data_IF_618910468220
#
_entry.id   IF_618910468220
#
_cell.length_a   1.000
_cell.length_b   1.000
_cell.length_c   1.000
_cell.angle_alpha   90.00
_cell.angle_beta   90.00
_cell.angle_gamma   90.00
#
_symmetry.space_group_name_H-M   'P 1'
#
loop_
_entity.id
_entity.type
_entity.pdbx_description
1 polymer ?
#
# COMPACT_ATOMS: atom_id res chain seq x y z
N UNK A 1 -23.97 -25.41 11.59
CA UNK A 1 -22.15 -25.93 11.34
C UNK A 1 -21.84 -25.51 10.42
N UNK A 2 -21.58 -25.42 8.97
CA UNK A 2 -20.83 -24.71 7.69
C UNK A 2 -21.13 -22.78 8.11
N UNK A 3 -22.08 -22.77 8.49
CA UNK A 3 -21.81 -20.61 8.98
C UNK A 3 -21.01 -20.82 10.00
N UNK A 4 -21.01 -21.58 10.96
CA UNK A 4 -19.73 -21.26 11.93
C UNK A 4 -18.42 -21.65 11.12
N UNK A 5 -18.14 -22.09 10.68
CA UNK A 5 -16.54 -22.37 9.69
C UNK A 5 -16.43 -21.44 8.55
N UNK A 6 -17.25 -20.91 7.92
CA UNK A 6 -17.77 -19.48 7.45
C UNK A 6 -17.15 -18.40 8.14
N UNK A 7 -17.97 -18.00 9.14
CA UNK A 7 -17.15 -16.68 9.71
C UNK A 7 -16.21 -17.35 10.56
N UNK A 8 -15.64 -17.75 11.37
CA UNK A 8 -13.91 -18.11 11.47
C UNK A 8 -13.26 -18.17 10.28
N UNK A 9 -13.35 -18.64 9.46
CA UNK A 9 -12.84 -18.53 8.18
C UNK A 9 -12.48 -16.65 7.81
N UNK A 10 -13.69 -15.94 7.86
CA UNK A 10 -13.62 -14.98 7.33
C UNK A 10 -12.74 -13.90 8.41
N UNK A 11 -12.87 -14.45 9.58
CA UNK A 11 -12.45 -13.57 11.11
C UNK A 11 -10.85 -13.91 10.65
N UNK A 12 -10.54 -15.38 10.55
CA UNK A 12 -9.14 -15.78 10.10
C UNK A 12 -8.61 -14.73 8.80
N UNK A 13 -9.09 -14.45 7.53
CA UNK A 13 -8.63 -14.46 6.65
C UNK A 13 -8.45 -13.03 6.74
N UNK A 14 -9.12 -11.89 7.47
CA UNK A 14 -9.50 -10.90 7.84
C UNK A 14 -7.82 -10.72 8.25
N UNK A 15 -7.83 -11.13 9.58
CA UNK A 15 -6.77 -10.56 10.55
C UNK A 15 -5.55 -11.02 9.70
N UNK A 16 -5.58 -12.36 9.20
CA UNK A 16 -4.06 -12.62 7.89
C UNK A 16 -3.46 -11.25 7.05
N UNK A 17 -4.79 -10.26 6.95
CA UNK A 17 -4.85 -9.14 5.64
C UNK A 17 -3.89 -8.20 6.83
N UNK A 18 -3.98 -8.23 7.91
CA UNK A 18 -3.09 -7.01 8.75
C UNK A 18 -1.61 -7.49 8.59
N UNK A 19 -1.43 -8.86 7.91
CA UNK A 19 0.01 -9.13 7.87
C UNK A 19 1.06 -8.89 6.66
N UNK A 20 -0.29 -9.52 6.12
CA UNK A 20 -0.08 -9.66 4.40
C UNK A 20 0.58 -8.70 3.85
N UNK A 21 -0.10 -7.24 3.74
CA UNK A 21 0.29 -5.91 3.12
C UNK A 21 1.43 -5.29 3.95
N UNK A 22 1.47 -5.13 5.04
CA UNK A 22 2.75 -4.70 5.88
C UNK A 22 4.56 -5.56 5.20
N UNK A 23 4.01 -7.23 5.22
CA UNK A 23 5.19 -7.62 4.74
C UNK A 23 5.74 -7.73 3.12
N UNK A 24 4.63 -7.39 2.18
CA UNK A 24 4.37 -7.27 0.98
C UNK A 24 5.56 -5.98 0.71
N UNK A 25 4.67 -4.75 1.73
CA UNK A 25 5.15 -3.66 1.30
C UNK A 25 6.72 -3.24 1.85
N UNK A 26 7.50 -3.85 2.78
CA UNK A 26 8.57 -4.27 3.01
C UNK A 26 9.23 -4.71 2.35
N UNK A 27 9.07 -6.05 1.89
CA UNK A 27 9.48 -6.38 0.57
C UNK A 27 10.27 -5.80 -0.44
N UNK A 28 8.57 -4.68 -0.94
CA UNK A 28 8.56 -3.93 -2.40
C UNK A 28 9.77 -2.70 -1.92
N UNK A 29 9.64 -2.35 -0.82
CA UNK A 29 10.27 -1.09 -0.32
C UNK A 29 12.09 -1.40 -0.30
N UNK A 30 12.69 -2.46 0.59
CA UNK A 30 13.98 -3.37 0.47
C UNK A 30 14.46 -3.65 -1.19
N UNK A 31 13.30 -3.57 -2.49
CA UNK A 31 14.21 -4.22 -3.67
C UNK A 31 14.61 -2.63 -4.07
N UNK A 32 14.00 -1.56 -3.68
CA UNK A 32 14.95 -0.41 -4.31
C UNK A 32 16.19 -0.31 -3.67
N UNK A 33 17.01 -0.50 -5.19
CA UNK A 33 18.55 0.21 -5.18
C UNK A 33 19.24 1.16 -4.64
N UNK A 34 18.32 2.06 -4.65
CA UNK A 34 18.35 3.40 -4.02
C UNK A 34 17.86 3.60 -2.76
N UNK A 35 17.37 2.69 -1.71
CA UNK A 35 16.82 2.64 -0.70
C UNK A 35 17.12 4.12 0.25
N UNK A 36 18.16 3.74 0.61
CA UNK A 36 19.32 4.69 1.39
C UNK A 36 19.44 6.41 0.98
N UNK A 37 18.91 6.58 -0.38
CA UNK A 37 18.67 7.83 -1.20
C UNK A 37 18.28 8.44 -0.63
N UNK A 38 18.73 9.82 -0.23
CA UNK A 38 17.63 10.76 0.33
C UNK A 38 17.50 12.11 -0.79
N UNK A 39 17.85 12.14 -1.91
CA UNK A 39 17.76 12.36 -2.95
C UNK A 39 16.28 12.53 -3.88
N UNK A 40 15.69 13.97 -3.69
CA UNK A 40 14.52 14.56 -3.66
C UNK A 40 14.76 14.58 -5.70
N UNK A 41 13.93 14.41 -6.35
CA UNK A 41 13.37 14.51 -7.71
C UNK A 41 13.93 14.08 -8.35
N UNK A 42 14.70 12.51 -8.27
CA UNK A 42 15.74 11.90 -9.71
C UNK A 42 14.79 11.84 -10.98
N UNK A 43 15.63 12.09 -11.64
CA UNK A 43 15.06 11.80 -13.25
C UNK A 43 14.61 10.67 -13.57
N UNK A 44 13.28 10.71 -14.28
CA UNK A 44 12.70 9.63 -14.66
C UNK A 44 13.04 8.68 -15.20
N UNK A 45 14.08 8.95 -15.83
CA UNK A 45 14.89 8.05 -16.65
C UNK A 45 15.94 7.31 -16.09
N UNK A 46 16.46 7.93 -14.79
CA UNK A 46 16.85 7.15 -13.80
C UNK A 46 16.54 6.23 -12.81
N UNK A 47 15.17 6.50 -12.83
CA UNK A 47 13.82 5.28 -12.18
C UNK A 47 13.61 4.44 -13.17
N UNK A 48 13.50 4.63 -14.49
CA UNK A 48 13.17 3.58 -15.52
C UNK A 48 14.98 2.43 -15.51
N UNK A 49 15.62 3.46 -15.48
CA UNK A 49 16.69 2.33 -15.40
C UNK A 49 17.03 1.23 -14.31
N UNK A 50 16.72 1.84 -12.75
CA UNK A 50 16.48 1.14 -11.70
C UNK A 50 15.15 -0.16 -12.14
N UNK A 51 14.18 -0.29 -12.75
CA UNK A 51 12.91 -1.20 -13.51
C UNK A 51 13.95 -2.10 -14.04
N UNK A 52 14.92 -1.87 -14.98
CA UNK A 52 15.04 -2.50 -16.66
C UNK A 52 16.31 -3.85 -16.04
N UNK A 53 15.54 -4.72 -16.41
CA UNK A 53 16.41 -6.43 -15.75
C UNK A 53 16.13 -6.27 -14.44
N UNK A 54 15.62 -5.27 -13.23
CA UNK A 54 15.55 -5.62 -12.29
C UNK A 54 14.79 -7.19 -11.72
N UNK A 55 15.22 -7.81 -11.56
CA UNK A 55 14.02 -8.99 -11.05
C UNK A 55 13.63 -9.07 -9.91
N UNK A 56 14.45 -8.03 -8.54
CA UNK A 56 13.88 -7.99 -7.71
C UNK A 56 13.00 -7.13 -7.04
N UNK A 57 13.26 -5.57 -7.93
CA UNK A 57 12.43 -4.62 -7.94
C UNK A 57 11.18 -5.21 -9.02
N UNK A 58 10.36 -6.07 -10.15
CA UNK A 58 9.32 -6.23 -10.80
C UNK A 58 9.24 -7.64 -9.41
N UNK A 59 9.60 -8.24 -8.58
CA UNK A 59 8.93 -9.41 -7.74
C UNK A 59 8.53 -8.84 -6.18
N UNK A 60 8.93 -7.59 -6.20
CA UNK A 60 8.44 -6.89 -4.86
C UNK A 60 6.96 -5.94 -5.12
N UNK A 61 7.20 -5.27 -6.70
CA UNK A 61 5.88 -4.50 -7.05
C UNK A 61 5.02 -5.87 -7.17
N UNK A 62 5.13 -6.70 -8.18
CA UNK A 62 4.20 -7.69 -8.25
C UNK A 62 3.55 -8.34 -6.92
N UNK A 63 4.58 -8.17 -5.70
CA UNK A 63 3.93 -8.68 -4.31
C UNK A 63 2.66 -7.31 -3.80
N UNK A 64 3.50 -6.39 -4.33
CA UNK A 64 2.58 -5.09 -3.76
C UNK A 64 1.16 -5.03 -4.91
N UNK A 65 0.99 -5.57 -5.59
CA UNK A 65 -0.38 -5.40 -6.69
C UNK A 65 -1.07 -7.02 -5.47
N UNK A 66 -0.42 -7.87 -4.95
CA UNK A 66 -0.95 -9.20 -5.03
C UNK A 66 -2.01 -8.70 -3.23
N UNK A 67 -1.04 -7.46 -2.56
CA UNK A 67 -1.30 -6.82 -1.93
C UNK A 67 -2.47 -6.01 -1.45
N UNK A 68 -3.28 -6.06 -2.60
CA UNK A 68 -4.37 -5.15 -2.74
C UNK A 68 -5.69 -5.77 -2.30
N UNK A 69 -6.11 -6.65 -2.56
CA UNK A 69 -7.08 -7.62 -1.60
C UNK A 69 -6.65 -7.23 -0.38
N UNK A 70 -5.76 -7.76 0.20
CA UNK A 70 -5.49 -7.91 1.29
C UNK A 70 -5.70 -6.21 2.21
N UNK A 71 -5.55 -5.25 1.53
CA UNK A 71 -5.50 -3.87 1.73
C UNK A 71 -6.89 -3.18 2.22
N UNK A 72 -7.61 -3.90 0.90
CA UNK A 72 -8.90 -3.65 0.60
C UNK A 72 -9.79 -4.18 2.14
N UNK A 73 -9.27 -5.40 2.02
CA UNK A 73 -9.67 -6.11 3.55
C UNK A 73 -9.57 -5.31 5.49
N UNK A 74 -8.67 -5.12 5.28
CA UNK A 74 -7.91 -3.84 5.54
C UNK A 74 -8.94 -2.52 6.25
N UNK A 75 -8.90 -1.77 5.36
CA UNK A 75 -9.59 -0.62 4.98
C UNK A 75 -11.18 -1.12 5.14
N UNK A 76 -11.85 -2.11 4.71
CA UNK A 76 -13.14 -2.28 4.90
C UNK A 76 -13.26 -2.89 6.23
N UNK A 77 -12.38 -3.53 7.19
CA UNK A 77 -12.67 -3.86 8.31
C UNK A 77 -12.70 -2.57 8.86
N UNK A 78 -12.05 -1.92 9.05
CA UNK A 78 -11.64 -0.56 9.81
C UNK A 78 -13.20 0.41 10.01
N UNK A 79 -13.91 0.39 8.29
CA UNK A 79 -15.29 0.60 8.26
C UNK A 79 -16.11 0.14 9.40
N UNK A 80 -15.93 -0.64 9.14
CA UNK A 80 -17.24 -1.87 9.97
C UNK A 80 -16.83 -1.77 11.51
N UNK A 81 -15.65 -1.64 12.00
CA UNK A 81 -15.67 -1.02 13.31
C UNK A 81 -16.04 0.16 14.40
N UNK A 82 -15.74 1.17 13.45
CA UNK A 82 -16.54 2.47 13.30
C UNK A 82 -17.46 3.13 12.63
N UNK A 83 -18.56 3.17 13.93
CA UNK A 83 -19.81 2.50 13.91
C UNK A 83 -20.15 4.46 15.05
N UNK A 84 -21.32 4.90 14.90
CA UNK A 84 -21.59 5.59 15.50
C UNK A 84 -21.36 6.96 15.30
N UNK A 85 -20.99 7.66 16.29
CA UNK A 85 -20.01 8.64 16.37
C UNK A 85 -18.91 8.42 15.55
N UNK A 86 -18.37 7.30 15.24
CA UNK A 86 -17.06 6.75 14.59
C UNK A 86 -17.51 6.67 12.94
N UNK A 87 -18.78 6.52 12.82
CA UNK A 87 -19.12 6.19 11.35
C UNK A 87 -18.44 6.94 9.95
N UNK A 88 -18.74 8.21 10.09
CA UNK A 88 -18.65 9.87 9.49
C UNK A 88 -16.45 8.80 9.05
N UNK A 89 -15.84 8.78 10.23
CA UNK A 89 -14.87 8.75 10.25
C UNK A 89 -14.09 7.77 8.83
N UNK A 90 -14.98 6.59 9.79
CA UNK A 90 -14.78 4.97 8.82
C UNK A 90 -15.23 5.24 7.36
N UNK A 91 -16.42 5.83 7.32
CA UNK A 91 -16.96 6.12 5.58
C UNK A 91 -16.32 7.30 4.81
N UNK A 92 -16.12 7.85 5.10
CA UNK A 92 -14.98 8.97 4.11
C UNK A 92 -13.58 8.51 4.55
N UNK A 93 -12.90 8.04 5.00
CA UNK A 93 -11.19 7.35 4.95
C UNK A 93 -11.56 5.93 4.36
N UNK A 94 -12.64 5.54 4.62
CA UNK A 94 -12.56 4.14 3.53
C UNK A 94 -12.93 4.38 2.36
N UNK A 95 -13.71 5.10 1.75
CA UNK A 95 -13.77 5.18 0.80
C UNK A 95 -12.75 5.76 -0.13
N UNK A 96 -12.03 7.32 0.31
CA UNK A 96 -10.85 7.45 -0.22
C UNK A 96 -9.45 6.67 0.12
N UNK A 97 -9.08 5.70 0.92
CA UNK A 97 -8.36 4.75 0.84
C UNK A 97 -8.66 4.12 0.10
N UNK A 98 -10.28 3.39 -0.92
CA UNK A 98 -10.41 2.52 -1.41
C UNK A 98 -9.61 2.89 -2.80
N UNK A 99 -9.97 4.60 -3.05
CA UNK A 99 -9.84 4.57 -4.53
C UNK A 99 -7.99 4.89 -4.45
N UNK A 100 -7.18 5.18 -3.27
CA UNK A 100 -5.95 4.87 -3.39
C UNK A 100 -5.60 3.79 -3.81
N UNK A 101 -6.32 2.61 -2.77
CA UNK A 101 -6.11 1.28 -3.30
C UNK A 101 -6.00 0.92 -5.02
N UNK A 102 -7.25 1.70 -5.39
CA UNK A 102 -7.16 1.37 -7.14
C UNK A 102 -5.95 2.31 -7.83
N UNK A 103 -6.02 3.48 -7.29
CA UNK A 103 -4.80 3.83 -7.67
C UNK A 103 -3.01 3.23 -7.31
N UNK A 104 -3.05 2.70 -6.15
CA UNK A 104 -1.97 1.38 -5.98
C UNK A 104 -1.79 0.70 -6.76
N UNK A 105 -3.12 -0.25 -7.39
CA UNK A 105 -3.05 -0.98 -8.18
C UNK A 105 -2.54 -1.06 -9.66
N UNK A 106 -3.31 0.17 -10.30
CA UNK A 106 -3.12 0.95 -11.53
C UNK A 106 -1.28 0.89 -11.37
N UNK A 107 -0.84 1.77 -10.77
CA UNK A 107 0.40 2.42 -10.82
C UNK A 107 1.44 1.19 -10.59
N UNK A 108 1.42 0.40 -9.76
CA UNK A 108 2.19 -0.97 -9.64
C UNK A 108 2.37 -2.11 -11.04
N UNK A 109 0.61 -1.83 -11.69
CA UNK A 109 0.56 -2.65 -13.06
C UNK A 109 1.27 -2.12 -13.91
N UNK A 110 1.05 -0.47 -14.17
CA UNK A 110 1.89 0.33 -15.43
C UNK A 110 3.05 0.26 -15.38
N UNK A 111 3.84 0.84 -13.62
CA UNK A 111 5.32 0.79 -13.77
C UNK A 111 5.74 -0.49 -13.20
N UNK A 112 5.38 -1.62 -13.31
CA UNK A 112 6.09 -2.88 -12.59
C UNK A 112 5.78 -3.56 -13.85
N UNK A 113 4.29 -4.44 -13.90
CA UNK A 113 4.13 -5.69 -14.71
C UNK A 113 4.38 -5.00 -16.21
N UNK A 114 4.02 -4.04 -16.98
CA UNK A 114 4.59 -3.82 -18.41
C UNK A 114 5.54 -3.81 -18.65
N UNK A 115 6.25 -3.10 -17.34
CA UNK A 115 7.87 -2.77 -17.53
C UNK A 115 8.52 -4.39 -17.55
N UNK A 116 8.11 -5.53 -16.45
CA UNK A 116 8.71 -6.77 -16.48
C UNK A 116 8.66 -7.83 -17.79
N UNK A 117 7.13 -7.22 -18.93
CA UNK A 117 6.91 -7.50 -20.04
C UNK A 117 7.81 -6.74 -21.01
N UNK A 118 8.13 -5.48 -20.94
CA UNK A 118 9.42 -4.77 -21.82
C UNK A 118 10.99 -5.41 -21.66
N UNK A 119 11.35 -5.64 -20.61
CA UNK A 119 12.48 -6.48 -19.97
C UNK A 119 12.72 -8.08 -21.08
N UNK A 120 11.77 -8.63 -21.40
CA UNK A 120 11.60 -9.78 -22.12
C UNK A 120 11.96 -9.64 -23.74
N UNK A 121 12.04 -8.66 -24.09
CA UNK A 121 12.46 -8.24 -25.24
C UNK A 121 13.51 -8.20 -25.43
N UNK A 122 14.01 -8.35 -27.28
CA UNK A 122 15.85 -7.87 -27.81
C UNK A 122 16.02 -6.42 -26.99
N UNK A 123 17.02 -6.18 -26.74
CA UNK A 123 17.55 -4.61 -26.20
C UNK A 123 17.16 -3.63 -26.93
N UNK A 124 17.42 -3.61 -28.47
CA UNK A 124 16.99 -3.12 -29.56
C UNK A 124 15.73 -2.96 -29.82
N UNK A 125 15.21 -3.80 -29.54
CA UNK A 125 13.45 -3.40 -29.59
C UNK A 125 12.99 -2.50 -28.18
N UNK A 126 13.58 -2.76 -26.97
CA UNK A 126 13.11 -2.61 -25.53
C UNK A 126 13.64 -0.47 -25.92
N UNK A 127 14.78 -0.37 -26.57
CA UNK A 127 15.36 0.93 -26.52
C UNK A 127 13.95 1.70 -27.65
N UNK A 128 13.50 1.42 -28.34
CA UNK A 128 12.68 1.88 -29.11
C UNK A 128 11.40 2.17 -28.31
N UNK A 129 10.90 1.83 -27.52
CA UNK A 129 9.80 1.61 -26.16
C UNK A 129 10.08 3.00 -25.20
N UNK A 130 11.68 3.30 -25.09
CA UNK A 130 11.77 4.47 -24.21
C UNK A 130 10.62 5.43 -24.26
N UNK A 131 10.63 6.19 -25.23
CA UNK A 131 9.55 7.36 -25.40
C UNK A 131 8.32 7.18 -24.35
N UNK A 132 7.68 5.92 -24.80
CA UNK A 132 6.70 5.46 -24.11
C UNK A 132 6.73 4.98 -23.21
N UNK A 133 7.54 4.44 -22.58
CA UNK A 133 8.08 4.07 -21.38
C UNK A 133 8.22 5.31 -20.55
N UNK A 134 8.88 6.28 -20.52
CA UNK A 134 9.05 7.61 -20.20
C UNK A 134 7.46 8.43 -19.98
N UNK A 135 6.82 8.02 -21.29
CA UNK A 135 5.07 8.98 -20.74
C UNK A 135 4.52 7.41 -20.01
N UNK A 136 4.95 6.87 -19.96
CA UNK A 136 4.15 6.02 -18.66
C UNK A 136 4.85 6.56 -17.24
N UNK A 137 6.08 6.46 -17.30
CA UNK A 137 6.77 7.22 -15.63
C UNK A 137 5.84 8.38 -15.64
N UNK A 138 5.93 9.75 -16.66
CA UNK A 138 5.22 10.49 -16.48
C UNK A 138 3.89 10.62 -16.13
N UNK A 139 3.18 9.33 -16.21
CA UNK A 139 1.93 9.30 -15.68
C UNK A 139 0.58 9.79 -17.21
N UNK A 140 1.02 10.17 -18.36
CA UNK A 140 0.50 10.54 -19.11
C UNK A 140 -0.86 9.73 -20.02
N UNK A 141 -1.51 10.80 -20.40
CA UNK A 141 -3.20 10.01 -20.92
C UNK A 141 -3.98 9.80 -19.28
N UNK A 142 -4.37 8.56 -19.64
CA UNK A 142 -5.49 8.32 -18.31
C UNK A 142 -4.88 7.66 -17.10
N UNK A 143 -3.27 7.69 -17.52
CA UNK A 143 -2.65 7.05 -16.22
C UNK A 143 -2.53 8.42 -15.09
N UNK A 144 -2.85 9.21 -15.42
CA UNK A 144 -3.61 10.70 -14.42
C UNK A 144 -4.56 10.27 -13.06
N UNK A 145 -5.13 8.97 -13.31
CA UNK A 145 -5.70 8.27 -11.93
C UNK A 145 -5.14 7.89 -10.91
N UNK A 146 -3.49 7.84 -11.51
CA UNK A 146 -2.37 7.21 -10.13
C UNK A 146 -2.68 8.25 -9.26
N UNK A 147 -3.09 9.99 -9.80
CA UNK A 147 -2.79 10.95 -8.50
C UNK A 147 -3.63 10.73 -7.84
N UNK A 148 -4.75 9.67 -7.70
CA UNK A 148 -5.47 9.05 -6.73
C UNK A 148 -4.72 8.29 -5.52
N UNK A 149 -3.27 7.95 -5.55
CA UNK A 149 -2.81 7.14 -4.45
C UNK A 149 -2.16 8.11 -3.04
N UNK A 150 -2.47 9.37 -3.16
CA UNK A 150 -2.23 9.72 -2.01
C UNK A 150 -3.54 10.00 -1.25
N UNK A 151 -4.73 9.36 -1.82
CA UNK A 151 -5.85 9.47 -1.01
C UNK A 151 -5.87 7.69 0.05
N UNK A 152 -5.14 7.06 -0.65
CA UNK A 152 -4.50 5.92 0.45
C UNK A 152 -4.58 6.08 1.98
N UNK A 153 -3.11 6.62 2.22
CA UNK A 153 -2.48 7.35 3.48
C UNK A 153 -3.66 8.41 3.90
N UNK A 154 -3.81 9.10 3.13
CA UNK A 154 -5.18 10.05 3.70
C UNK A 154 -6.14 9.39 4.49
N UNK A 155 -6.80 8.43 3.39
CA UNK A 155 -8.15 7.50 4.20
C UNK A 155 -7.70 6.65 5.40
N UNK A 156 -6.60 5.97 5.42
CA UNK A 156 -6.11 5.33 6.40
C UNK A 156 -5.79 6.46 7.39
N UNK A 157 -5.15 7.39 7.37
CA UNK A 157 -5.06 8.62 8.55
C UNK A 157 -6.84 8.76 9.35
N UNK A 158 -7.16 9.17 8.37
CA UNK A 158 -8.85 9.45 9.22
C UNK A 158 -9.16 8.01 9.36
N UNK A 159 -9.38 7.40 9.09
CA UNK A 159 -9.81 5.86 9.85
C UNK A 159 -9.04 6.08 11.36
N UNK A 160 -7.83 6.04 11.39
CA UNK A 160 -6.69 5.68 12.41
C UNK A 160 -7.43 6.81 13.33
N UNK A 161 -7.54 7.98 13.16
CA UNK A 161 -7.83 9.19 13.93
C UNK A 161 -9.62 8.60 14.24
N UNK A 162 -9.89 8.79 13.54
CA UNK A 162 -11.18 7.58 14.01
C UNK A 162 -11.57 6.49 15.10
N UNK A 163 -10.69 5.35 14.99
CA UNK A 163 -10.20 4.47 15.94
C UNK A 163 -9.51 4.54 17.00
N UNK A 164 -8.61 6.10 17.36
CA UNK A 164 -8.18 7.01 18.43
C UNK A 164 -9.06 7.32 19.13
N UNK A 165 -10.38 7.90 18.54
CA UNK A 165 -11.25 8.73 18.69
C UNK A 165 -12.22 7.77 19.74
N UNK A 166 -12.73 6.71 19.29
CA UNK A 166 -13.83 5.66 19.96
C UNK A 166 -13.55 4.69 20.46
N UNK A 167 -11.83 4.79 20.75
CA UNK A 167 -11.05 3.23 21.42
C UNK A 167 -11.53 1.97 21.74
N UNK A 168 -11.72 2.01 19.65
CA UNK A 168 -12.08 0.25 19.00
C UNK A 168 -10.72 -0.10 19.37
N UNK A 169 -9.82 0.19 19.24
CA UNK A 169 -8.32 -0.72 19.56
C UNK A 169 -7.37 0.14 20.80
N UNK A 170 -6.72 -0.34 21.23
CA UNK A 170 -5.71 0.34 22.19
C UNK A 170 -5.30 1.51 21.36
N UNK A 171 -5.10 2.73 22.12
CA UNK A 171 -5.07 3.72 21.90
C UNK A 171 -3.68 4.16 21.26
N UNK A 172 -2.18 3.74 21.98
CA UNK A 172 -1.27 3.39 21.27
C UNK A 172 -1.24 2.96 20.02
N UNK A 173 -2.36 1.84 19.30
CA UNK A 173 -1.58 1.30 18.21
C UNK A 173 -2.42 2.09 16.95
N UNK A 174 -3.74 3.13 17.41
CA UNK A 174 -4.20 3.69 16.46
C UNK A 174 -2.91 4.83 16.33
N UNK A 175 -2.28 5.88 17.39
CA UNK A 175 -1.34 6.41 17.58
C UNK A 175 0.12 6.10 16.35
N UNK A 176 0.65 4.24 16.83
CA UNK A 176 1.38 4.60 15.30
C UNK A 176 1.20 4.37 14.43
N UNK A 177 0.13 3.23 14.04
CA UNK A 177 -0.59 4.00 12.60
C UNK A 177 -0.77 5.00 11.95
N UNK A 178 -1.65 6.55 12.95
CA UNK A 178 -1.12 7.58 12.17
C UNK A 178 0.52 7.97 11.86
N UNK A 179 0.80 7.22 12.69
CA UNK A 179 2.49 7.89 12.41
C UNK A 179 3.26 7.26 11.63
N UNK A 180 2.83 6.12 11.23
CA UNK A 180 3.23 5.23 9.71
C UNK A 180 2.73 5.95 8.90
N UNK A 181 1.42 5.93 8.48
CA UNK A 181 0.54 6.62 7.68
C UNK A 181 1.20 8.27 7.46
N UNK A 182 1.87 9.04 8.06
CA UNK A 182 2.02 10.04 8.14
C UNK A 182 3.76 9.86 7.24
N UNK A 183 4.25 9.37 7.83
CA UNK A 183 5.78 9.04 7.03
C UNK A 183 5.55 8.38 5.72
N UNK A 184 4.49 7.32 5.48
CA UNK A 184 4.65 7.27 3.73
C UNK A 184 3.68 8.12 3.34
N UNK A 185 2.96 8.96 3.64
CA UNK A 185 2.71 10.41 3.16
C UNK A 185 4.00 11.69 2.31
N UNK A 186 4.79 11.23 3.70
CA UNK A 186 6.08 12.18 3.37
C UNK A 186 7.19 11.06 2.13
N UNK A 187 6.93 9.77 2.53
CA UNK A 187 7.76 9.12 1.16
C UNK A 187 7.18 9.34 0.25
N UNK A 188 5.99 9.14 -0.21
CA UNK A 188 5.07 9.46 -1.36
C UNK A 188 5.39 10.86 -1.93
N UNK A 189 5.34 11.57 -1.39
CA UNK A 189 5.60 13.48 -1.49
C UNK A 189 6.95 13.55 -2.10
N UNK A 190 7.89 13.28 -1.47
CA UNK A 190 8.98 13.46 -1.67
C UNK A 190 10.36 12.15 -2.69
N UNK A 191 9.36 11.08 -2.94
CA UNK A 191 9.99 10.10 -3.52
C UNK A 191 10.95 9.32 -2.53
N UNK A 192 10.95 9.28 -1.87
CA UNK A 192 12.44 8.47 -0.98
C UNK A 192 11.76 7.79 -0.10
N UNK A 193 12.64 6.48 -0.80
CA UNK A 193 12.05 5.06 -0.03
C UNK A 193 12.30 4.82 1.27
N UNK A 194 13.41 5.16 2.13
CA UNK A 194 13.58 4.40 3.44
C UNK A 194 12.59 5.31 4.43
N UNK A 195 11.79 6.49 3.96
CA UNK A 195 10.96 6.93 5.05
C UNK A 195 9.40 5.59 4.46
N UNK A 196 9.68 4.74 3.41
CA UNK A 196 8.33 4.08 3.48
C UNK A 196 8.50 3.03 3.88
N UNK A 197 9.97 2.49 3.65
CA UNK A 197 10.46 1.17 4.32
C UNK A 197 10.02 1.76 5.78
N UNK A 198 10.71 2.35 6.56
CA UNK A 198 10.71 2.94 8.02
C UNK A 198 9.35 2.96 8.15
N UNK A 199 8.62 3.23 7.94
CA UNK A 199 6.57 3.52 8.00
C UNK A 199 6.47 2.58 7.72
N UNK A 200 6.76 1.19 6.87
CA UNK A 200 5.88 0.05 6.66
C UNK A 200 6.30 -0.77 8.16
N UNK A 201 7.49 -0.33 8.53
CA UNK A 201 7.89 -1.44 9.42
C UNK A 201 7.09 -1.02 11.06
N UNK A 202 6.93 0.90 11.10
CA UNK A 202 6.01 1.53 12.09
C UNK A 202 4.58 0.77 12.17
N UNK A 203 4.22 0.44 11.07
CA UNK A 203 2.58 0.24 10.79
C UNK A 203 2.45 -1.17 10.95
N UNK A 204 3.50 -2.39 10.74
CA UNK A 204 3.57 -3.65 11.35
C UNK A 204 3.24 -3.71 12.77
N UNK A 205 4.54 -2.84 13.35
CA UNK A 205 3.79 -2.65 14.95
C UNK A 205 2.13 -2.37 15.03
N UNK A 206 2.03 -1.62 14.85
CA UNK A 206 0.32 -1.60 15.30
C UNK A 206 -0.38 -2.62 14.40
N UNK A 207 -0.11 -3.16 12.89
CA UNK A 207 -0.95 -4.21 12.64
C UNK A 207 -1.27 -5.77 12.81
N UNK A 208 0.18 -5.93 13.20
CA UNK A 208 0.37 -7.69 13.95
C UNK A 208 -0.19 -8.16 14.99
N UNK A 209 -0.42 -6.99 15.46
CA UNK A 209 -1.18 -6.92 17.33
C UNK A 209 -2.47 -6.93 16.80
N UNK A 210 -2.91 -6.27 16.18
CA UNK A 210 -4.38 -6.62 15.37
C UNK A 210 -4.99 -7.21 14.52
N UNK A 211 -4.29 -7.62 14.03
CA UNK A 211 -4.02 -9.17 12.91
C UNK A 211 -4.36 -10.78 14.47
N UNK A 212 -3.69 -10.47 14.74
CA UNK A 212 -3.41 -11.09 15.88
C UNK A 212 -5.01 -11.84 17.01
N UNK A 213 -5.62 -10.14 17.21
CA UNK A 213 -6.25 -10.42 18.30
C UNK A 213 -7.84 -10.70 17.35
N UNK A 214 -7.76 -9.82 15.60
CA UNK A 214 -8.70 -10.63 15.16
C UNK A 214 -9.05 -11.83 14.76
N UNK A 215 -7.99 -12.91 14.88
CA UNK A 215 -7.97 -14.39 14.62
C UNK A 215 -8.30 -14.57 15.87
N UNK A 216 -7.82 -14.00 16.97
CA UNK A 216 -8.49 -14.86 18.38
C UNK A 216 -10.38 -14.31 18.45
N UNK A 217 -10.91 -13.86 17.65
CA UNK A 217 -12.05 -13.00 18.39
C UNK A 217 -12.26 -11.69 19.32
N UNK A 218 -10.73 -10.63 19.32
CA UNK A 218 -10.99 -10.34 20.76
C UNK A 218 -11.61 -8.85 19.85
N UNK A 219 -11.66 -8.79 18.68
CA UNK A 219 -12.41 -7.74 17.77
C UNK A 219 -13.31 -7.97 17.05
N UNK A 220 -14.10 -8.89 17.90
CA UNK A 220 -15.76 -9.16 16.82
C UNK A 220 -16.97 -8.17 17.90
#
# INVERSE_FOLDING_TARGET
>A
MINQQVETAKRICTGLAFFLYPLAAFIAFIAHPNLLSLEVGVPVMDKVAEFHNNRFMHFGHLLMVLSVPPLTIVIIKFMSMLKWRGAWWGFIGGVMALYGVLGLAVQKTAQCLVMSTFDTLPETVYTQLLPGIEAIFNLKGYLVIIYLLPLLPIGVLIQGIGLYREENIPRWQSVVMIIAMLGMGVSAAVDIDIFGLVSTLILAISWFPLGFQLIKGDLE
#
